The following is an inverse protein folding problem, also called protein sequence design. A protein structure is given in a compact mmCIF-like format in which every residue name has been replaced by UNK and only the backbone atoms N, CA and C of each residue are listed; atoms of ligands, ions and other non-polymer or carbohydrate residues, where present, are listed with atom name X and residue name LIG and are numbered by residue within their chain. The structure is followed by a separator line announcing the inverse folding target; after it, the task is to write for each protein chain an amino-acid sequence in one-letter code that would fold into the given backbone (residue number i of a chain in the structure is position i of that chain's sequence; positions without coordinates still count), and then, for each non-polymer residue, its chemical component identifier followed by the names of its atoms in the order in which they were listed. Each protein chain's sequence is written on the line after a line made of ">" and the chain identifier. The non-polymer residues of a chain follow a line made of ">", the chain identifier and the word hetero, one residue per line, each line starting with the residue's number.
data_IF_506697773769
#
_entry.id   IF_506697773769
#
_cell.length_a   1.000
_cell.length_b   1.000
_cell.length_c   1.000
_cell.angle_alpha   90.00
_cell.angle_beta   90.00
_cell.angle_gamma   90.00
#
_symmetry.space_group_name_H-M   'P 1'
#
loop_
_entity.id
_entity.type
_entity.pdbx_description
1 polymer ?
#
# COMPACT_ATOMS: atom_id res chain seq x y z
N UNK A 1 -4.20 24.87 14.72
CA UNK A 1 -3.68 26.16 14.27
C UNK A 1 -4.91 27.24 14.50
N UNK A 2 -4.83 28.75 14.62
CA UNK A 2 -5.60 29.48 14.57
C UNK A 2 -6.00 30.18 12.57
N UNK A 3 -7.08 30.17 12.21
CA UNK A 3 -7.62 29.80 11.05
C UNK A 3 -7.04 31.56 10.50
N UNK A 4 -7.02 32.35 11.41
CA UNK A 4 -6.66 33.78 11.04
C UNK A 4 -5.05 33.96 10.33
N UNK A 5 -4.00 32.72 10.87
CA UNK A 5 -3.14 32.73 10.12
C UNK A 5 -3.20 32.23 8.67
N UNK A 6 -4.45 31.99 8.17
CA UNK A 6 -4.39 31.93 6.62
C UNK A 6 -4.32 33.46 6.25
N UNK A 7 -5.27 34.13 6.71
CA UNK A 7 -4.64 35.56 6.09
C UNK A 7 -3.62 36.46 5.97
N UNK A 8 -2.60 35.61 6.96
CA UNK A 8 -1.23 36.61 6.73
C UNK A 8 -0.69 35.78 5.34
N UNK A 9 -0.80 34.38 5.74
CA UNK A 9 0.01 33.63 4.65
C UNK A 9 -0.59 34.07 3.53
N UNK A 10 -2.19 34.48 3.02
CA UNK A 10 -2.51 35.13 1.81
C UNK A 10 -1.51 36.37 1.22
N UNK A 11 -1.10 37.14 2.32
CA UNK A 11 -0.92 38.37 2.27
C UNK A 11 1.20 38.22 1.38
N UNK A 12 1.40 36.89 1.70
CA UNK A 12 2.86 36.83 1.00
C UNK A 12 2.96 36.35 -0.42
N UNK A 13 3.41 37.54 -1.26
CA UNK A 13 3.17 38.09 -2.62
C UNK A 13 3.44 36.49 -3.51
N UNK A 14 4.46 35.35 -3.24
CA UNK A 14 4.17 34.31 -3.87
C UNK A 14 2.94 32.72 -3.63
N UNK A 15 1.96 33.97 -2.46
CA UNK A 15 1.15 33.47 -2.41
C UNK A 15 -0.16 33.12 -3.52
N UNK A 16 -0.74 32.27 -4.37
CA UNK A 16 -1.65 32.65 -5.04
C UNK A 16 -2.99 32.11 -4.26
N UNK A 17 -3.32 31.26 -3.34
CA UNK A 17 -4.37 30.63 -2.77
C UNK A 17 -3.81 30.03 -1.50
N UNK A 18 -5.26 30.47 -0.75
CA UNK A 18 -4.85 29.56 0.44
C UNK A 18 -6.26 29.02 1.13
N UNK A 19 -6.73 27.70 1.24
CA UNK A 19 -7.61 26.83 1.75
C UNK A 19 -7.23 26.46 3.18
N UNK A 20 -8.10 26.73 4.62
CA UNK A 20 -8.31 25.98 5.70
C UNK A 20 -8.66 25.10 5.44
N UNK A 21 -8.02 23.77 6.10
CA UNK A 21 -8.47 22.65 6.14
C UNK A 21 -8.54 21.62 7.54
N UNK A 22 -9.65 21.80 7.95
CA UNK A 22 -9.73 20.47 9.37
C UNK A 22 -9.61 18.92 9.21
N UNK A 23 -9.16 17.93 9.50
CA UNK A 23 -8.41 16.86 8.98
C UNK A 23 -9.37 16.01 10.37
N UNK A 24 -10.26 15.45 10.35
CA UNK A 24 -10.85 14.72 10.75
C UNK A 24 -11.13 13.09 10.43
N UNK A 25 -10.96 12.34 11.67
CA UNK A 25 -11.03 10.70 11.11
C UNK A 25 -12.07 10.03 11.94
N UNK A 26 -13.30 9.28 10.82
CA UNK A 26 -14.26 8.59 11.13
C UNK A 26 -13.90 7.34 12.04
N UNK A 27 -13.76 7.17 13.55
CA UNK A 27 -13.47 6.25 14.01
C UNK A 27 -13.87 4.99 13.89
N UNK A 28 -14.76 4.49 13.31
CA UNK A 28 -15.06 3.18 12.96
C UNK A 28 -14.83 2.87 11.59
N UNK A 29 -14.78 3.88 10.24
CA UNK A 29 -13.71 3.55 9.46
C UNK A 29 -12.46 3.36 8.71
N UNK A 30 -11.97 4.76 10.09
CA UNK A 30 -10.56 5.63 9.58
C UNK A 30 -11.11 5.88 8.64
N UNK A 31 -12.04 6.43 7.86
CA UNK A 31 -12.08 7.34 6.71
C UNK A 31 -11.58 8.62 7.14
N UNK A 32 -10.83 9.71 6.12
CA UNK A 32 -10.76 10.89 6.45
C UNK A 32 -12.10 11.88 5.77
N UNK A 33 -12.16 12.84 6.72
CA UNK A 33 -13.51 13.79 6.42
C UNK A 33 -12.92 15.36 6.58
N UNK A 34 -12.41 15.76 5.83
CA UNK A 34 -12.17 16.90 5.56
C UNK A 34 -13.13 17.92 5.53
N UNK A 35 -13.11 18.89 6.88
CA UNK A 35 -13.35 20.37 7.05
C UNK A 35 -13.21 21.16 5.97
N UNK A 36 -14.00 22.13 5.10
CA UNK A 36 -13.15 22.96 3.63
C UNK A 36 -14.61 24.27 3.89
N UNK A 37 -13.47 24.83 3.47
CA UNK A 37 -14.18 26.46 2.90
C UNK A 37 -14.14 25.88 1.44
N UNK A 38 -15.43 25.55 0.77
CA UNK A 38 -16.05 24.64 -0.83
C UNK A 38 -15.21 25.97 -1.24
N UNK A 39 -15.24 27.26 -1.31
CA UNK A 39 -14.70 27.69 -2.25
C UNK A 39 -13.39 28.23 -2.22
N UNK A 40 -12.62 28.32 -1.49
CA UNK A 40 -11.32 28.47 -1.57
C UNK A 40 -10.65 27.05 -1.36
N UNK A 41 -10.90 25.78 -1.29
CA UNK A 41 -10.48 24.22 -1.71
C UNK A 41 -10.93 23.86 -3.11
N UNK A 42 -12.06 24.51 -3.74
CA UNK A 42 -12.16 24.30 -4.97
C UNK A 42 -11.18 24.97 -5.98
N UNK A 43 -10.61 26.26 -5.72
CA UNK A 43 -9.98 27.15 -6.27
C UNK A 43 -8.70 26.30 -6.24
N UNK A 44 -8.00 26.43 -5.00
CA UNK A 44 -6.97 25.72 -4.94
C UNK A 44 -6.28 23.95 -5.10
N UNK A 45 -7.41 23.44 -5.50
CA UNK A 45 -7.59 22.23 -6.26
C UNK A 45 -8.19 21.75 -7.15
N UNK A 46 -7.97 22.58 -8.30
CA UNK A 46 -8.44 23.04 -9.50
C UNK A 46 -9.98 22.21 -9.79
N UNK A 47 -10.64 22.09 -9.01
CA UNK A 47 -12.32 22.05 -8.85
C UNK A 47 -12.67 20.87 -8.23
N UNK A 48 -13.51 20.86 -7.84
CA UNK A 48 -13.90 19.46 -7.90
C UNK A 48 -14.67 18.62 -9.31
N UNK A 49 -14.67 17.30 -9.37
CA UNK A 49 -15.35 17.05 -10.60
C UNK A 49 -16.25 16.58 -10.20
N UNK A 50 -17.40 17.40 -10.22
CA UNK A 50 -19.24 16.35 -9.66
C UNK A 50 -19.28 15.13 -10.23
N UNK A 51 -19.61 13.53 -10.17
CA UNK A 51 -20.49 13.27 -10.99
C UNK A 51 -22.23 13.24 -11.12
N UNK A 52 -22.26 13.60 -9.82
CA UNK A 52 -23.37 13.63 -9.68
C UNK A 52 -24.03 15.02 -8.42
N UNK A 53 -24.87 15.74 -8.49
CA UNK A 53 -25.27 16.71 -7.28
C UNK A 53 -24.52 17.79 -7.58
N UNK A 54 -24.51 18.44 -6.24
CA UNK A 54 -23.90 19.99 -6.21
C UNK A 54 -23.26 19.81 -4.76
N UNK A 55 -22.80 21.28 -5.08
CA UNK A 55 -21.96 21.93 -3.35
C UNK A 55 -22.98 21.94 -2.32
N UNK A 56 -22.15 21.58 -0.98
CA UNK A 56 -22.59 21.57 0.00
C UNK A 56 -23.43 22.91 0.51
N UNK A 57 -24.76 23.73 0.74
CA UNK A 57 -24.56 24.92 1.03
C UNK A 57 -25.61 25.09 2.83
N UNK A 58 -25.58 23.87 3.53
CA UNK A 58 -25.87 24.02 4.67
C UNK A 58 -25.15 22.94 5.55
N UNK A 59 -25.25 23.21 6.80
CA UNK A 59 -24.02 22.71 7.44
C UNK A 59 -23.83 21.23 7.93
N UNK A 60 -25.13 20.90 7.68
CA UNK A 60 -25.91 18.95 7.55
C UNK A 60 -25.33 18.71 6.29
N UNK A 61 -24.89 19.00 5.29
CA UNK A 61 -24.72 18.19 3.80
C UNK A 61 -23.39 18.31 3.95
N UNK A 62 -22.85 17.34 3.16
CA UNK A 62 -21.78 16.11 2.57
C UNK A 62 -21.72 15.88 1.36
N UNK A 63 -20.15 16.53 0.90
CA UNK A 63 -19.52 15.86 -0.13
C UNK A 63 -19.37 14.17 -0.46
N UNK A 64 -19.36 13.58 -0.98
CA UNK A 64 -18.68 12.35 -0.88
C UNK A 64 -18.03 11.44 -2.01
N UNK A 65 -16.88 11.12 -1.96
CA UNK A 65 -16.32 10.82 -3.28
C UNK A 65 -17.10 9.66 -3.98
N UNK A 66 -16.09 9.40 -5.14
CA UNK A 66 -17.09 7.96 -6.16
C UNK A 66 -17.03 6.81 -5.79
N UNK A 67 -15.24 6.62 -4.76
CA UNK A 67 -15.45 5.36 -4.48
C UNK A 67 -16.30 4.95 -3.12
N UNK A 68 -16.09 6.24 -1.99
CA UNK A 68 -17.10 5.40 -0.81
C UNK A 68 -18.69 5.69 -1.04
N UNK A 69 -19.03 6.46 -2.23
CA UNK A 69 -19.97 6.15 -2.48
C UNK A 69 -20.62 4.89 -3.04
N UNK A 70 -19.87 4.53 -3.85
CA UNK A 70 -20.33 3.28 -4.14
C UNK A 70 -20.02 1.93 -3.28
N UNK A 71 -18.98 2.04 -2.09
CA UNK A 71 -18.94 1.21 -1.40
C UNK A 71 -20.16 1.23 -0.51
N UNK A 72 -20.53 2.41 -0.08
CA UNK A 72 -21.65 2.14 1.17
C UNK A 72 -22.85 2.35 0.08
N UNK A 73 -23.30 2.47 -0.69
CA UNK A 73 -24.34 2.60 -1.98
C UNK A 73 -24.97 4.36 -1.77
N UNK A 74 -24.06 5.32 -1.51
CA UNK A 74 -25.02 5.99 -1.27
C UNK A 74 -25.32 6.71 -2.48
N UNK A 75 -26.43 7.48 -2.69
CA UNK A 75 -26.89 8.78 -3.44
C UNK A 75 -27.43 9.59 -3.10
N UNK A 76 -27.46 10.75 -4.20
CA UNK A 76 -27.86 11.79 -3.75
C UNK A 76 -28.98 12.03 -2.63
N UNK A 77 -29.14 12.72 -1.48
CA UNK A 77 -30.05 13.08 0.09
C UNK A 77 -29.83 11.54 0.13
N UNK A 78 -29.10 10.76 0.24
CA UNK A 78 -28.70 9.76 1.08
C UNK A 78 -28.00 10.02 2.63
N UNK A 79 -29.13 10.07 4.02
CA UNK A 79 -27.65 9.93 4.86
C UNK A 79 -26.72 9.18 5.72
N UNK A 80 -26.20 10.15 5.94
CA UNK A 80 -24.71 9.72 6.44
C UNK A 80 -24.32 9.75 7.69
N UNK A 81 -24.03 9.05 8.51
CA UNK A 81 -23.64 9.11 9.75
C UNK A 81 -22.32 9.20 9.77
N UNK A 82 -21.87 10.34 10.28
CA UNK A 82 -20.28 11.08 10.45
C UNK A 82 -19.82 11.23 11.87
N UNK A 83 -18.77 10.71 12.16
CA UNK A 83 -18.15 11.82 13.62
C UNK A 83 -19.35 11.73 14.78
N UNK A 84 -20.66 10.83 14.69
CA UNK A 84 -21.89 11.08 15.37
C UNK A 84 -22.99 12.16 15.00
N UNK A 85 -23.17 12.87 14.10
CA UNK A 85 -23.55 13.96 13.65
C UNK A 85 -24.18 13.27 12.26
N UNK A 86 -25.55 13.29 11.86
CA UNK A 86 -26.21 13.09 10.83
C UNK A 86 -25.75 13.91 9.75
N UNK A 87 -25.67 13.30 8.37
CA UNK A 87 -25.12 14.47 6.76
C UNK A 87 -25.98 13.97 5.82
N UNK A 88 -26.65 14.60 4.73
CA UNK A 88 -27.50 14.26 4.01
C UNK A 88 -26.25 14.70 2.57
N UNK A 89 -25.92 13.85 1.91
CA UNK A 89 -25.56 13.25 1.05
C UNK A 89 -25.76 14.25 -0.28
N UNK A 90 -25.24 15.48 -0.40
CA UNK A 90 -25.44 17.02 -1.93
C UNK A 90 -25.00 16.63 -2.92
N UNK A 91 -23.41 16.02 -3.20
CA UNK A 91 -22.71 15.21 -4.01
C UNK A 91 -22.00 14.51 -4.10
N UNK A 92 -21.88 13.67 -5.42
CA UNK A 92 -20.87 13.14 -5.46
C UNK A 92 -19.66 13.21 -6.21
N UNK A 93 -18.13 12.80 -5.75
CA UNK A 93 -17.37 14.11 -6.64
C UNK A 93 -16.10 12.79 -6.79
N UNK A 94 -15.27 12.86 -8.22
CA UNK A 94 -14.27 11.93 -8.15
C UNK A 94 -13.19 11.82 -7.37
N UNK A 95 -12.88 10.88 -6.69
CA UNK A 95 -11.55 10.43 -6.12
C UNK A 95 -10.42 11.36 -6.43
N UNK A 96 -9.61 11.69 -5.28
CA UNK A 96 -8.38 12.18 -5.82
C UNK A 96 -8.04 13.36 -4.89
N UNK A 97 -8.63 13.65 -4.02
CA UNK A 97 -8.84 14.86 -3.58
C UNK A 97 -8.04 14.97 -1.75
N UNK A 98 -7.42 13.98 -1.74
CA UNK A 98 -7.34 13.89 -0.06
C UNK A 98 -7.81 13.07 0.83
N UNK A 99 -9.48 13.17 1.12
CA UNK A 99 -10.43 12.88 1.71
C UNK A 99 -11.57 11.93 0.76
N UNK A 100 -12.25 11.24 2.09
CA UNK A 100 -13.25 10.80 1.34
C UNK A 100 -14.66 11.26 1.47
N UNK A 101 -14.74 12.19 2.34
CA UNK A 101 -16.01 12.99 2.48
C UNK A 101 -15.64 14.42 3.13
N UNK A 102 -16.04 15.30 2.79
CA UNK A 102 -16.06 16.61 2.26
C UNK A 102 -17.64 17.09 3.39
N UNK A 103 -17.03 17.85 3.93
CA UNK A 103 -17.94 18.97 5.13
C UNK A 103 -17.64 20.17 5.28
N UNK A 104 -18.87 20.97 5.88
CA UNK A 104 -18.11 22.82 6.03
C UNK A 104 -17.61 22.74 7.11
N UNK A 105 -16.67 23.48 6.64
CA UNK A 105 -15.36 23.98 8.11
C UNK A 105 -15.90 24.22 9.23
N UNK A 106 -17.23 25.02 9.44
CA UNK A 106 -17.66 25.53 11.02
C UNK A 106 -17.54 24.00 11.23
N UNK A 107 -19.13 23.35 10.66
CA UNK A 107 -19.07 21.97 10.95
C UNK A 107 -18.35 21.20 11.62
N UNK A 108 -17.43 21.11 10.76
CA UNK A 108 -16.11 20.34 10.58
C UNK A 108 -15.14 20.99 12.51
N UNK A 109 -15.53 22.22 12.72
CA UNK A 109 -14.74 22.93 14.07
C UNK A 109 -15.49 22.49 14.83
N UNK A 110 -16.99 22.73 14.96
CA UNK A 110 -17.80 22.74 15.81
C UNK A 110 -17.57 21.20 15.98
N UNK A 111 -17.80 20.03 15.33
CA UNK A 111 -18.15 18.69 15.81
C UNK A 111 -16.27 18.45 16.69
N UNK A 112 -14.97 19.44 16.37
CA UNK A 112 -14.13 18.88 17.06
C UNK A 112 -13.62 19.69 17.94
N UNK A 113 -14.79 20.65 18.49
CA UNK A 113 -14.61 21.22 19.49
C UNK A 113 -13.43 22.07 19.72
N UNK A 114 -12.95 22.51 18.24
CA UNK A 114 -12.19 23.78 18.05
C UNK A 114 -12.55 25.04 17.15
N UNK A 115 -12.92 25.34 17.24
CA UNK A 115 -13.90 26.76 16.70
C UNK A 115 -12.32 27.83 16.42
N UNK A 116 -12.77 28.28 15.23
CA UNK A 116 -11.98 28.71 15.03
C UNK A 116 -10.39 28.58 14.55
N UNK A 117 -10.32 27.12 14.84
CA UNK A 117 -8.43 26.54 14.63
C UNK A 117 -8.54 25.61 13.42
N UNK A 118 -7.53 25.58 12.69
CA UNK A 118 -7.81 24.41 11.52
C UNK A 118 -6.43 23.36 11.99
N UNK A 119 -6.17 22.60 10.92
CA UNK A 119 -5.40 21.04 11.17
C UNK A 119 -4.45 21.48 10.36
N UNK A 120 -4.64 22.33 8.80
CA UNK A 120 -3.64 22.53 8.10
C UNK A 120 -4.61 23.55 7.19
N UNK A 121 -2.80 24.04 6.26
CA UNK A 121 -3.06 25.09 5.22
C UNK A 121 -2.98 24.75 4.31
N UNK A 122 -3.53 24.46 3.12
CA UNK A 122 -2.96 23.75 1.80
C UNK A 122 -2.93 25.33 1.08
N UNK A 123 -1.63 25.47 0.27
CA UNK A 123 -0.96 26.33 -0.14
C UNK A 123 -0.72 26.68 -1.31
N UNK A 124 -1.42 27.08 -2.55
CA UNK A 124 -0.73 26.92 -3.76
C UNK A 124 0.40 28.41 -4.01
N UNK A 125 1.52 28.05 -4.52
CA UNK A 125 2.25 29.10 -5.16
C UNK A 125 1.56 30.09 -6.51
N UNK A 126 2.12 31.26 -6.71
CA UNK A 126 2.50 31.53 -7.95
C UNK A 126 3.47 31.37 -9.11
N UNK A 127 4.26 30.59 -8.42
CA UNK A 127 5.69 30.39 -9.28
C UNK A 127 6.17 29.49 -8.59
N UNK A 128 7.74 29.39 -8.41
CA UNK A 128 8.59 28.40 -7.45
C UNK A 128 8.14 27.95 -6.78
N UNK A 129 7.94 26.73 -6.00
CA UNK A 129 7.23 25.96 -4.79
C UNK A 129 8.26 26.05 -3.71
N UNK A 130 9.41 26.22 -4.05
CA UNK A 130 10.73 25.64 -2.84
C UNK A 130 11.09 26.88 -2.79
N UNK A 131 11.29 28.12 -3.47
CA UNK A 131 11.06 29.53 -3.29
C UNK A 131 10.02 29.69 -2.14
N UNK A 132 8.62 29.88 -2.39
CA UNK A 132 7.64 29.99 -1.69
C UNK A 132 7.56 29.64 -0.19
N UNK A 133 8.21 27.88 -0.08
CA UNK A 133 8.13 27.06 1.11
C UNK A 133 8.87 27.84 1.65
N UNK A 134 10.56 28.29 1.18
CA UNK A 134 11.26 29.10 2.19
C UNK A 134 10.86 30.08 2.69
N UNK A 135 10.17 31.41 2.02
CA UNK A 135 9.21 32.60 2.25
C UNK A 135 8.40 31.96 3.56
N UNK A 136 7.76 30.99 3.36
CA UNK A 136 6.84 31.04 4.69
C UNK A 136 7.43 30.24 5.64
N UNK A 137 8.83 29.48 5.45
CA UNK A 137 9.44 28.71 6.74
C UNK A 137 9.78 29.80 7.40
N UNK A 138 10.44 31.19 7.19
CA UNK A 138 11.02 32.49 7.78
C UNK A 138 9.81 33.04 8.39
N UNK A 139 8.70 33.46 7.62
CA UNK A 139 7.51 33.15 8.55
C UNK A 139 6.87 33.09 9.98
N UNK A 140 7.05 31.61 9.42
CA UNK A 140 5.88 30.92 10.27
C UNK A 140 6.74 29.43 10.97
N UNK A 141 8.48 30.07 11.41
CA UNK A 141 9.58 28.95 12.22
C UNK A 141 8.85 28.42 13.14
N UNK A 142 7.59 28.20 13.71
CA UNK A 142 6.62 27.09 14.47
C UNK A 142 6.42 26.35 14.01
N UNK A 143 6.28 26.57 12.94
CA UNK A 143 4.98 25.41 11.75
C UNK A 143 6.13 24.21 10.81
N UNK A 144 5.37 23.19 10.70
CA UNK A 144 6.20 22.49 10.01
C UNK A 144 5.25 22.75 8.06
N UNK A 145 6.53 23.46 7.13
CA UNK A 145 5.52 23.66 5.70
C UNK A 145 6.70 22.80 4.80
N UNK A 146 5.99 21.94 4.13
CA UNK A 146 5.88 20.92 3.49
C UNK A 146 5.49 20.73 1.90
N UNK A 147 6.24 20.67 0.99
CA UNK A 147 5.56 20.33 -0.36
C UNK A 147 5.00 19.26 -0.77
N UNK A 148 3.91 19.70 -1.45
CA UNK A 148 2.63 18.03 -1.44
C UNK A 148 3.35 17.04 -2.06
N UNK A 149 4.55 17.19 -2.70
CA UNK A 149 5.43 15.84 -3.25
C UNK A 149 5.93 15.11 -1.96
N UNK A 150 6.35 15.78 -1.26
CA UNK A 150 7.09 15.80 -0.06
C UNK A 150 6.10 14.74 1.38
N UNK A 151 5.05 15.73 0.79
CA UNK A 151 4.12 15.24 1.75
C UNK A 151 3.14 14.04 1.62
N UNK A 152 2.86 13.82 -0.29
CA UNK A 152 2.79 12.29 -0.31
C UNK A 152 3.58 11.29 -0.59
N UNK A 153 4.92 11.79 -0.21
CA UNK A 153 5.81 10.51 -0.21
C UNK A 153 6.32 9.88 0.99
N UNK A 154 5.91 11.09 1.85
CA UNK A 154 5.53 10.60 3.53
C UNK A 154 4.64 9.67 3.85
N UNK A 155 3.43 10.02 3.27
CA UNK A 155 2.03 9.03 3.11
C UNK A 155 2.36 8.37 2.50
N UNK A 156 2.94 7.54 1.16
CA UNK A 156 3.43 6.35 0.73
C UNK A 156 3.91 5.53 1.61
N UNK A 157 3.26 4.31 2.07
CA UNK A 157 3.42 3.12 2.28
C UNK A 157 4.82 2.58 2.54
N UNK A 158 5.54 3.04 1.54
CA UNK A 158 7.02 2.78 1.22
C UNK A 158 8.10 3.42 1.82
N UNK A 159 7.21 4.74 2.53
CA UNK A 159 7.90 5.63 3.17
C UNK A 159 7.72 5.64 4.96
N UNK A 160 6.86 4.77 5.13
CA UNK A 160 6.62 4.60 6.41
C UNK A 160 7.61 3.66 7.06
N UNK A 161 8.84 4.71 7.54
CA UNK A 161 10.36 4.01 8.31
C UNK A 161 10.27 3.08 9.02
N UNK A 162 8.42 2.99 9.97
CA UNK A 162 8.15 2.28 11.09
C UNK A 162 7.64 0.76 10.84
N UNK A 163 7.62 0.77 9.03
CA UNK A 163 6.68 -0.34 8.55
C UNK A 163 7.74 -0.89 7.67
N UNK A 164 8.52 -0.52 7.44
CA UNK A 164 9.84 -1.26 6.35
C UNK A 164 10.95 -2.02 7.58
N UNK A 165 11.26 -2.23 8.78
CA UNK A 165 11.80 -3.13 9.73
C UNK A 165 10.45 -4.51 9.88
N UNK A 166 9.25 -4.34 10.14
CA UNK A 166 8.42 -5.00 10.26
C UNK A 166 8.23 -6.09 8.78
N UNK A 167 8.16 -5.71 7.51
CA UNK A 167 8.07 -6.15 6.48
C UNK A 167 9.05 -6.26 6.20
N UNK A 168 10.04 -6.23 5.94
CA UNK A 168 11.44 -6.98 5.75
C UNK A 168 11.55 -8.06 6.88
N UNK A 169 11.08 -8.44 7.92
CA UNK A 169 11.20 -9.12 9.20
C UNK A 169 10.28 -10.31 8.49
N UNK A 170 9.00 -9.61 8.13
CA UNK A 170 8.58 -10.72 7.25
C UNK A 170 8.88 -11.40 6.58
N UNK A 171 9.39 -10.68 5.25
CA UNK A 171 9.99 -11.11 4.22
C UNK A 171 11.11 -12.54 4.45
N UNK A 172 12.27 -11.98 5.20
CA UNK A 172 13.24 -13.12 5.88
C UNK A 172 12.69 -13.89 6.18
N UNK A 173 11.73 -13.75 7.80
CA UNK A 173 11.29 -15.14 8.12
C UNK A 173 10.69 -16.03 6.85
N UNK A 174 10.01 -15.21 5.95
CA UNK A 174 9.43 -16.08 4.85
C UNK A 174 10.24 -16.75 3.94
N UNK A 175 11.32 -16.36 4.04
CA UNK A 175 12.22 -16.75 2.94
C UNK A 175 13.23 -18.18 3.87
N UNK A 176 13.46 -17.69 5.02
CA UNK A 176 14.40 -19.01 6.07
C UNK A 176 13.30 -19.98 5.84
N UNK A 177 11.79 -19.65 6.16
CA UNK A 177 11.13 -20.70 6.40
C UNK A 177 11.37 -21.94 5.14
N UNK A 178 10.67 -21.04 4.27
CA UNK A 178 10.88 -21.54 2.12
C UNK A 178 12.30 -22.45 2.35
N UNK A 179 13.04 -22.13 2.92
CA UNK A 179 14.58 -22.53 2.39
C UNK A 179 14.85 -23.83 3.08
N UNK A 180 14.35 -24.27 4.43
CA UNK A 180 14.50 -25.27 5.34
C UNK A 180 13.18 -26.16 4.85
N UNK A 181 11.94 -25.76 4.21
CA UNK A 181 11.26 -26.78 3.65
C UNK A 181 11.44 -27.05 2.63
N UNK A 182 12.16 -26.31 1.33
CA UNK A 182 12.99 -27.15 0.47
C UNK A 182 14.12 -27.81 0.89
N UNK A 183 15.22 -27.62 1.65
CA UNK A 183 16.36 -28.21 2.32
C UNK A 183 15.88 -29.80 2.93
N UNK A 184 14.36 -29.50 3.37
CA UNK A 184 14.38 -30.81 4.10
C UNK A 184 13.40 -31.63 3.33
N UNK A 185 12.40 -30.82 2.27
CA UNK A 185 11.92 -31.98 1.38
C UNK A 185 12.61 -32.39 0.15
N UNK A 186 13.85 -31.83 -0.46
CA UNK A 186 15.04 -32.71 -0.83
C UNK A 186 15.49 -33.32 -0.04
N UNK A 187 16.29 -33.20 1.24
CA UNK A 187 16.72 -34.24 2.04
C UNK A 187 16.19 -35.69 1.53
N UNK A 188 14.80 -35.49 1.75
CA UNK A 188 13.39 -36.81 2.24
C UNK A 188 13.86 -37.45 0.65
N UNK A 189 13.53 -36.84 -0.60
CA UNK A 189 13.48 -37.16 -1.80
C UNK A 189 14.52 -37.45 -2.22
N UNK A 190 15.98 -37.28 -1.73
CA UNK A 190 16.92 -37.64 -2.49
C UNK A 190 17.31 -39.42 -1.66
N UNK A 191 16.71 -39.33 0.02
CA UNK A 191 16.57 -40.55 0.76
C UNK A 191 15.98 -41.47 0.16
N UNK A 192 14.36 -41.38 -0.59
CA UNK A 192 13.56 -42.38 -0.96
C UNK A 192 14.05 -42.52 -2.69
N UNK A 193 15.10 -42.06 -3.16
CA UNK A 193 15.23 -41.98 -4.31
C UNK A 193 16.80 -42.78 -4.42
N UNK A 194 17.71 -43.22 -2.86
CA UNK A 194 19.07 -43.06 -3.45
C UNK A 194 19.74 -44.32 -4.19
N UNK A 195 18.36 -45.49 -4.10
CA UNK A 195 18.70 -46.49 -5.37
C UNK A 195 18.38 -46.29 -6.60
N UNK A 196 17.73 -45.22 -7.23
CA UNK A 196 17.89 -44.91 -8.44
C UNK A 196 18.31 -44.23 -8.53
N UNK A 197 19.31 -43.25 -8.25
CA UNK A 197 20.63 -42.41 -8.22
C UNK A 197 21.87 -43.03 -8.55
N UNK A 198 21.73 -44.36 -7.84
CA UNK A 198 22.71 -45.22 -7.59
C UNK A 198 22.89 -45.75 -9.22
N UNK A 199 21.40 -46.41 -9.58
CA UNK A 199 21.53 -47.37 -10.90
C UNK A 199 21.69 -46.27 -11.89
N UNK A 200 20.91 -44.95 -12.29
CA UNK A 200 21.57 -43.86 -12.90
C UNK A 200 23.26 -43.48 -13.07
N UNK A 201 24.07 -43.70 -11.75
CA UNK A 201 25.44 -43.70 -11.90
C UNK A 201 25.93 -45.01 -12.55
N UNK A 202 25.96 -46.21 -11.88
CA UNK A 202 26.04 -47.07 -12.51
C UNK A 202 26.11 -47.60 -14.23
N UNK A 203 25.20 -46.62 -14.54
CA UNK A 203 24.93 -46.60 -16.55
C UNK A 203 26.06 -45.21 -16.82
N UNK A 204 26.31 -44.51 -15.78
CA UNK A 204 27.47 -44.16 -16.29
C UNK A 204 26.60 -42.35 -16.61
N UNK A 205 25.99 -42.09 -15.64
CA UNK A 205 25.64 -40.73 -14.88
C UNK A 205 26.55 -39.78 -14.28
N UNK A 206 26.94 -38.72 -14.94
CA UNK A 206 27.96 -37.76 -13.99
C UNK A 206 27.32 -37.55 -12.58
N UNK A 207 28.39 -36.92 -11.81
CA UNK A 207 27.46 -36.35 -10.48
C UNK A 207 26.87 -34.77 -11.04
N UNK A 208 27.38 -34.02 -12.14
CA UNK A 208 26.61 -33.14 -12.95
C UNK A 208 24.97 -33.69 -13.24
N UNK A 209 25.22 -34.57 -13.71
CA UNK A 209 23.95 -34.71 -14.33
C UNK A 209 23.04 -34.82 -13.27
N UNK A 210 23.15 -35.69 -12.50
CA UNK A 210 22.66 -35.66 -11.19
C UNK A 210 22.24 -34.60 -10.17
N UNK A 211 23.38 -33.99 -9.94
CA UNK A 211 22.57 -32.27 -9.62
C UNK A 211 21.92 -31.37 -10.84
N UNK A 212 22.34 -31.79 -12.11
CA UNK A 212 21.28 -30.77 -13.06
C UNK A 212 19.68 -31.63 -12.96
N UNK A 213 19.03 -32.64 -12.91
CA UNK A 213 18.24 -33.10 -12.74
C UNK A 213 17.64 -32.96 -11.62
N UNK A 214 17.80 -33.25 -10.22
CA UNK A 214 17.76 -32.90 -9.56
C UNK A 214 17.13 -31.29 -9.16
N UNK A 215 18.29 -30.40 -9.46
CA UNK A 215 17.52 -29.04 -9.54
C UNK A 215 16.70 -28.55 -10.44
N UNK A 216 16.43 -29.13 -11.90
CA UNK A 216 15.44 -29.28 -12.87
C UNK A 216 13.99 -29.53 -11.94
N UNK A 217 13.99 -30.55 -11.35
CA UNK A 217 12.71 -31.04 -11.07
C UNK A 217 12.22 -29.84 -9.46
N UNK A 218 13.39 -29.75 -8.68
CA UNK A 218 13.21 -28.44 -7.29
C UNK A 218 12.35 -27.21 -8.22
N UNK A 219 13.62 -26.73 -9.58
CA UNK A 219 12.81 -25.56 -10.13
C UNK A 219 11.31 -25.69 -11.20
N UNK A 220 10.95 -26.97 -11.70
CA UNK A 220 9.88 -26.78 -11.56
C UNK A 220 8.33 -27.23 -10.99
N UNK A 221 8.68 -27.86 -9.44
CA UNK A 221 8.00 -27.71 -8.63
C UNK A 221 7.85 -26.17 -7.74
N UNK A 222 8.90 -25.11 -7.92
CA UNK A 222 9.26 -23.60 -7.17
C UNK A 222 8.62 -22.86 -8.45
N UNK A 223 8.52 -23.24 -9.70
CA UNK A 223 7.51 -22.51 -10.43
C UNK A 223 6.00 -22.91 -10.42
N UNK A 224 5.93 -24.19 -10.42
CA UNK A 224 4.02 -24.47 -9.70
C UNK A 224 3.98 -23.87 -8.60
N UNK A 225 4.43 -23.72 -7.39
CA UNK A 225 4.74 -23.16 -6.24
C UNK A 225 4.18 -21.41 -6.47
N UNK A 226 5.26 -21.29 -6.82
CA UNK A 226 5.17 -19.51 -7.06
C UNK A 226 3.91 -19.01 -7.73
N UNK A 227 3.70 -19.82 -9.25
CA UNK A 227 2.50 -19.68 -9.64
C UNK A 227 1.23 -19.50 -8.43
N UNK A 228 1.44 -20.71 -8.01
CA UNK A 228 -0.12 -20.82 -7.35
C UNK A 228 0.03 -19.65 -6.05
N UNK A 229 0.82 -19.45 -5.76
CA UNK A 229 1.07 -18.38 -4.80
C UNK A 229 0.78 -17.01 -5.15
N UNK A 230 1.30 -16.29 -6.65
CA UNK A 230 0.53 -15.49 -7.28
C UNK A 230 -1.08 -15.51 -7.35
N UNK A 231 -1.45 -16.81 -7.57
CA UNK A 231 -3.10 -16.78 -7.95
C UNK A 231 -3.28 -16.59 -6.20
N UNK A 232 -3.07 -16.86 -5.51
CA UNK A 232 -4.01 -17.16 -4.28
C UNK A 232 -3.25 -15.33 -3.77
N UNK A 233 -2.69 -14.70 -4.12
CA UNK A 233 -2.31 -13.26 -4.14
C UNK A 233 -3.56 -12.93 -4.75
N UNK A 234 -3.80 -12.83 -5.75
CA UNK A 234 -4.99 -12.08 -7.04
C UNK A 234 -6.34 -12.55 -5.99
N UNK A 235 -6.46 -13.80 -5.80
CA UNK A 235 -7.70 -13.84 -4.98
C UNK A 235 -7.74 -13.14 -3.50
N UNK A 236 -6.61 -13.02 -2.93
CA UNK A 236 -6.66 -12.20 -1.55
C UNK A 236 -6.90 -11.04 -1.98
N UNK A 237 -6.82 -10.02 -2.91
CA UNK A 237 -6.94 -9.03 -3.22
C UNK A 237 -8.29 -8.77 -3.91
N UNK A 238 -8.85 -9.56 -4.56
CA UNK A 238 -10.52 -9.95 -5.09
C UNK A 238 -11.16 -10.02 -4.25
N UNK A 239 -10.86 -10.53 -3.04
CA UNK A 239 -11.78 -10.97 -1.88
C UNK A 239 -11.65 -9.66 -0.63
N UNK A 240 -10.46 -8.92 -0.66
CA UNK A 240 -10.38 -8.15 0.14
C UNK A 240 -11.24 -6.60 -0.61
N UNK A 241 -11.05 -6.59 -1.84
CA UNK A 241 -11.70 -5.68 -2.87
C UNK A 241 -13.02 -5.83 -2.12
N UNK A 242 -14.25 -6.54 -2.38
CA UNK A 242 -15.60 -7.10 -2.08
C UNK A 242 -16.04 -6.90 -0.57
N UNK A 243 -15.15 -7.18 0.69
CA UNK A 243 -15.05 -7.20 1.91
C UNK A 243 -14.44 -5.64 2.27
N UNK A 244 -13.48 -4.92 1.99
CA UNK A 244 -12.72 -3.90 2.24
C UNK A 244 -12.46 -3.15 1.69
N UNK A 245 -13.38 -2.16 0.67
CA UNK A 245 -13.49 -1.87 -0.50
C UNK A 245 -12.08 -0.19 -0.05
N UNK A 246 -12.49 0.23 1.00
CA UNK A 246 -11.43 1.27 1.79
C UNK A 246 -9.78 0.83 1.68
N UNK A 247 -9.78 -0.42 1.54
CA UNK A 247 -8.32 -0.89 1.66
C UNK A 247 -7.80 -0.89 0.41
N UNK A 248 -7.03 0.05 -0.26
CA UNK A 248 -6.28 0.11 -1.76
C UNK A 248 -5.31 -1.36 -1.53
N UNK A 249 -5.40 -2.30 -2.05
CA UNK A 249 -4.03 -2.87 -2.30
C UNK A 249 -3.91 -3.16 -3.98
N UNK A 250 -2.60 -2.47 -4.14
CA UNK A 250 -1.93 -2.46 -5.34
C UNK A 250 -0.93 -3.45 -5.71
N UNK A 251 -1.46 -4.12 -6.41
CA UNK A 251 0.04 -5.68 -6.82
C UNK A 251 0.42 -4.67 -7.60
N UNK A 252 1.52 -4.92 -7.86
CA UNK A 252 2.69 -3.68 -8.92
C UNK A 252 3.31 -5.20 -9.44
N UNK A 253 3.80 -4.81 -10.59
CA UNK A 253 4.35 -6.01 -11.70
C UNK A 253 5.62 -6.04 -11.00
N UNK A 254 7.10 -5.27 -10.46
CA UNK A 254 7.74 -5.14 -10.21
C UNK A 254 8.13 -5.84 -9.04
N UNK A 255 6.77 -6.15 -7.82
CA UNK A 255 6.83 -6.64 -7.18
C UNK A 255 6.60 -8.46 -6.83
N UNK A 256 5.80 -8.51 -8.12
CA UNK A 256 5.17 -9.81 -8.55
C UNK A 256 6.86 -10.93 -9.30
N UNK A 257 8.14 -9.61 -9.95
CA UNK A 257 8.91 -10.09 -10.45
C UNK A 257 9.71 -10.20 -9.48
N UNK A 258 9.63 -9.78 -8.09
CA UNK A 258 11.62 -9.65 -7.23
C UNK A 258 10.18 -10.79 -6.46
N UNK A 259 9.46 -10.98 -5.79
CA UNK A 259 8.69 -12.33 -5.35
C UNK A 259 9.20 -13.83 -5.74
N UNK A 260 9.13 -13.66 -7.52
CA UNK A 260 9.25 -14.82 -8.53
C UNK A 260 11.10 -15.41 -8.69
N UNK A 261 11.88 -13.94 -8.44
CA UNK A 261 13.11 -14.06 -8.42
C UNK A 261 13.43 -14.77 -6.93
N UNK A 262 13.10 -14.23 -5.88
CA UNK A 262 13.46 -14.54 -4.48
C UNK A 262 13.09 -16.00 -4.64
N UNK A 263 11.91 -16.29 -4.74
CA UNK A 263 11.27 -17.75 -4.56
C UNK A 263 11.84 -18.97 -5.24
N UNK A 264 12.72 -18.24 -6.47
CA UNK A 264 13.05 -19.53 -7.42
C UNK A 264 14.63 -19.58 -6.52
N UNK A 265 15.30 -18.25 -6.48
CA UNK A 265 16.71 -18.57 -6.03
C UNK A 265 16.42 -19.20 -4.58
N UNK A 266 15.81 -18.56 -3.70
CA UNK A 266 15.49 -19.60 -2.50
C UNK A 266 15.10 -21.37 -2.40
N UNK A 267 14.49 -21.28 -3.24
CA UNK A 267 14.56 -23.18 -4.01
C UNK A 267 15.71 -23.45 -4.60
N UNK A 268 16.41 -22.95 -5.40
CA UNK A 268 17.43 -22.83 -6.07
C UNK A 268 18.61 -23.61 -4.58
N UNK A 269 18.75 -22.48 -3.46
CA UNK A 269 20.26 -22.41 -2.60
C UNK A 269 19.58 -23.68 -1.80
N UNK A 270 18.07 -23.91 -1.38
CA UNK A 270 17.90 -25.03 -0.23
C UNK A 270 17.93 -26.27 -0.98
N UNK A 271 17.93 -26.58 -2.67
CA UNK A 271 17.86 -27.91 -3.20
C UNK A 271 19.88 -28.57 -3.54
N UNK A 272 20.36 -27.07 -3.68
CA UNK A 272 21.80 -27.28 -3.87
C UNK A 272 22.77 -28.15 -2.80
N UNK A 273 22.59 -28.05 -1.71
CA UNK A 273 23.15 -28.94 -0.73
C UNK A 273 23.00 -30.51 -0.79
N UNK A 274 21.70 -30.56 -0.80
CA UNK A 274 20.83 -31.84 -0.70
C UNK A 274 21.30 -32.82 -2.30
N UNK A 275 21.32 -31.93 -3.49
CA UNK A 275 21.48 -32.24 -4.79
C UNK A 275 22.95 -32.53 -4.99
N UNK A 276 24.10 -32.21 -4.60
CA UNK A 276 25.59 -32.19 -3.83
C UNK A 276 25.78 -33.49 -3.54
N UNK A 277 25.11 -33.39 -2.27
CA UNK A 277 25.37 -34.82 -1.69
C UNK A 277 25.04 -35.95 -2.08
N UNK A 278 23.17 -36.27 -2.81
CA UNK A 278 22.87 -36.87 -3.56
C UNK A 278 23.99 -37.28 -4.83
N UNK A 279 24.82 -36.33 -5.56
CA UNK A 279 26.02 -36.60 -6.72
C UNK A 279 27.18 -37.38 -6.20
N UNK A 280 27.25 -37.42 -4.82
CA UNK A 280 28.63 -37.76 -4.02
C UNK A 280 28.37 -39.43 -3.42
N UNK A 281 26.76 -40.16 -3.79
CA UNK A 281 26.90 -41.35 -3.34
C UNK A 281 27.80 -42.54 -3.54
N UNK A 282 28.20 -43.62 -2.85
CA UNK A 282 28.79 -44.27 -3.95
C UNK A 282 27.58 -45.38 -4.50
N UNK A 283 28.00 -45.47 -5.76
CA UNK A 283 26.69 -46.22 -6.36
C UNK A 283 26.68 -47.70 -5.88
N UNK A 284 27.34 -48.30 -5.30
CA UNK A 284 27.98 -49.99 -4.51
C UNK A 284 27.16 -49.37 -3.43
N UNK A 285 27.47 -48.57 -2.78
CA UNK A 285 26.95 -48.41 -1.44
C UNK A 285 25.20 -48.37 -1.54
N UNK A 286 24.95 -47.73 -2.50
CA UNK A 286 23.34 -47.19 -2.81
C UNK A 286 22.46 -48.14 -3.41
N UNK A 287 23.06 -49.20 -4.32
CA UNK A 287 22.48 -50.43 -4.36
C UNK A 287 22.25 -51.30 -3.30
N UNK A 288 23.21 -51.43 -2.33
CA UNK A 288 22.76 -52.13 -0.98
C UNK A 288 21.74 -51.54 0.05
N UNK A 289 21.18 -50.08 -0.17
CA UNK A 289 20.26 -49.73 0.44
C UNK A 289 18.91 -50.05 0.78
N UNK A 290 19.09 -51.22 1.25
CA UNK A 290 17.09 -51.22 1.48
C UNK A 290 16.22 -50.29 2.11
#
# INVERSE_FOLDING_TARGET
>A
MPESLGDQIAKVSSVDEVAPTVILTEPKSLVLVYGIDYQRFNALSKGFLFRDGRPFEGPDEVIADDVIAQTQHLRLGSQVTLLNHQFTVSGIVAHGKGARFFIPIETAQEIAGAEKRVSMFYVRSKGDTDATREQLAKLLPQYSIRSLAEYVSLMNSSNLPQLRPFTRTMVALGIVISFIVVLLNMHTMVMERTREIGILKALGFSRFDVVRMLLTETFILALFGTGLGIALTFLTQFVLKETKPDLPVLITTPWILSAMALALLGAAAGALYPAFRAATYDPVVALAYE
#
